data_IF_145194382117
#
_entry.id   IF_145194382117
#
_cell.length_a   1.000
_cell.length_b   1.000
_cell.length_c   1.000
_cell.angle_alpha   90.00
_cell.angle_beta   90.00
_cell.angle_gamma   90.00
#
_symmetry.space_group_name_H-M   'P 1'
#
loop_
_entity.id
_entity.type
_entity.pdbx_description
1 polymer ?
#
# COMPACT_ATOMS: atom_id res chain seq x y z
N UNK A 1 -3.00 13.38 5.06
CA UNK A 1 -2.08 12.98 5.42
C UNK A 1 -1.76 13.54 7.16
N UNK A 2 -1.52 14.80 7.03
CA UNK A 2 -1.10 15.64 8.52
C UNK A 2 -2.23 14.91 9.83
N UNK A 3 -3.56 15.18 9.29
CA UNK A 3 -3.94 14.55 10.72
C UNK A 3 -4.03 12.98 10.44
N UNK A 4 -3.41 12.36 10.08
CA UNK A 4 -3.48 10.78 10.10
C UNK A 4 -1.60 11.00 11.43
N UNK A 5 -1.10 11.83 10.68
CA UNK A 5 0.15 11.98 11.41
C UNK A 5 0.10 12.71 12.91
N UNK A 6 -0.63 13.54 13.06
CA UNK A 6 -1.07 14.10 14.29
C UNK A 6 -1.66 13.12 15.36
N UNK A 7 -2.32 11.95 14.25
CA UNK A 7 -3.17 10.98 15.36
C UNK A 7 -2.84 9.82 15.83
N UNK A 8 -1.20 9.79 15.04
CA UNK A 8 0.36 9.16 15.29
C UNK A 8 0.97 9.51 16.23
N UNK A 9 1.27 11.06 16.12
CA UNK A 9 2.26 11.77 16.97
C UNK A 9 1.80 11.77 18.73
N UNK A 10 0.04 11.31 18.54
CA UNK A 10 -0.41 11.40 20.04
C UNK A 10 -0.87 13.15 20.45
N UNK A 11 -1.60 13.33 21.60
CA UNK A 11 -1.99 14.30 21.53
C UNK A 11 -0.91 14.99 22.42
N UNK A 12 -0.71 16.49 22.45
CA UNK A 12 0.48 16.96 23.09
C UNK A 12 1.79 17.08 22.52
N UNK A 13 2.25 16.57 21.50
CA UNK A 13 3.16 16.73 21.18
C UNK A 13 3.70 17.84 19.94
N UNK A 14 4.68 18.49 20.73
CA UNK A 14 5.19 19.30 19.96
C UNK A 14 6.56 19.53 19.40
N UNK A 15 7.20 18.46 19.55
CA UNK A 15 8.52 18.21 19.29
C UNK A 15 8.69 17.90 18.08
N UNK A 16 9.15 18.97 16.62
CA UNK A 16 9.43 18.70 15.57
C UNK A 16 9.85 17.51 15.17
N UNK A 17 10.94 16.57 15.93
CA UNK A 17 11.49 15.77 15.47
C UNK A 17 10.18 14.26 15.00
N UNK A 18 9.70 14.07 16.15
CA UNK A 18 8.32 13.75 16.74
C UNK A 18 7.23 13.72 15.69
N UNK A 19 6.88 14.95 15.04
CA UNK A 19 5.96 15.17 14.18
C UNK A 19 6.22 14.97 12.94
N UNK A 20 7.90 14.94 12.00
CA UNK A 20 8.22 14.55 11.17
C UNK A 20 8.50 12.97 11.07
N UNK A 21 8.52 12.15 12.16
CA UNK A 21 8.24 10.92 11.89
C UNK A 21 7.37 10.41 11.73
N UNK A 22 6.38 11.01 12.52
CA UNK A 22 4.62 10.48 12.28
C UNK A 22 4.46 11.32 11.05
N UNK A 23 4.80 11.94 10.31
CA UNK A 23 4.46 12.20 9.09
C UNK A 23 4.85 11.12 8.14
N UNK A 24 6.53 10.48 8.36
CA UNK A 24 7.06 9.42 7.81
C UNK A 24 5.94 8.05 7.75
N UNK A 25 5.31 7.94 9.14
CA UNK A 25 4.27 6.60 8.99
C UNK A 25 3.40 7.01 8.30
N UNK A 26 2.75 8.37 8.87
CA UNK A 26 1.54 8.63 7.85
C UNK A 26 1.39 8.37 6.17
N UNK A 27 2.63 8.96 5.77
CA UNK A 27 3.34 8.75 4.04
C UNK A 27 3.41 6.91 4.24
N UNK A 28 3.95 7.08 4.44
CA UNK A 28 3.94 4.75 4.17
C UNK A 28 2.89 4.59 4.19
N UNK A 29 1.71 4.93 5.96
CA UNK A 29 0.49 3.96 5.88
C UNK A 29 -0.53 4.01 4.59
N UNK A 30 -0.26 5.87 3.87
CA UNK A 30 -0.70 6.09 2.00
C UNK A 30 -0.06 5.28 1.43
N UNK A 31 0.75 5.17 1.04
CA UNK A 31 1.48 4.64 0.23
C UNK A 31 0.74 2.93 -0.37
N UNK A 32 0.96 2.29 1.44
CA UNK A 32 0.55 1.23 1.43
C UNK A 32 -0.91 1.12 0.99
N UNK A 33 -1.72 1.82 1.59
CA UNK A 33 -3.50 2.08 0.99
C UNK A 33 -3.29 2.01 -0.27
N UNK A 34 -2.83 2.97 -1.08
CA UNK A 34 -3.10 3.12 -2.25
C UNK A 34 -2.53 1.67 -3.41
N UNK A 35 -1.22 1.23 -2.92
CA UNK A 35 -1.01 -0.09 -3.41
C UNK A 35 -1.79 -1.16 -3.76
N UNK A 36 -2.84 -1.14 -2.30
CA UNK A 36 -3.72 -2.22 -1.56
C UNK A 36 -4.52 -1.78 -2.45
N UNK A 37 -5.17 -0.63 -2.50
CA UNK A 37 -6.28 -0.34 -3.30
C UNK A 37 -6.62 -0.85 -5.20
N UNK A 38 -5.32 -0.46 -5.40
CA UNK A 38 -4.83 -0.61 -7.00
C UNK A 38 -4.86 -2.14 -7.30
N UNK A 39 -4.15 -3.26 -6.36
CA UNK A 39 -4.21 -4.67 -6.25
C UNK A 39 -5.33 -5.06 -5.77
N UNK A 40 -6.25 -4.58 -5.12
CA UNK A 40 -7.74 -5.08 -4.88
C UNK A 40 -8.46 -4.74 -6.43
N UNK A 41 -8.50 -3.60 -6.99
CA UNK A 41 -9.26 -3.12 -8.00
C UNK A 41 -8.86 -3.71 -9.47
N UNK A 42 -7.46 -4.20 -9.54
CA UNK A 42 -6.98 -5.09 -10.66
C UNK A 42 -7.42 -6.37 -10.43
N UNK A 43 -7.26 -7.22 -9.29
CA UNK A 43 -8.25 -8.67 -9.14
C UNK A 43 -9.26 -8.42 -9.13
N UNK A 44 -10.55 -7.55 -8.98
CA UNK A 44 -11.43 -7.17 -9.13
C UNK A 44 -12.06 -7.44 -10.58
N UNK A 45 -11.00 -6.38 -11.02
CA UNK A 45 -11.59 -6.19 -12.60
C UNK A 45 -10.64 -7.48 -13.66
N UNK A 46 -10.14 -8.42 -13.05
CA UNK A 46 -9.54 -9.39 -13.45
C UNK A 46 -10.49 -10.53 -14.10
N UNK A 47 -10.53 -10.63 -15.20
CA UNK A 47 -11.58 -11.86 -15.81
C UNK A 47 -11.20 -13.59 -14.76
N UNK A 48 -10.07 -13.48 -13.92
CA UNK A 48 -10.04 -14.60 -13.19
C UNK A 48 -10.76 -14.34 -12.02
N UNK A 49 -12.06 -13.64 -11.61
CA UNK A 49 -12.86 -13.58 -10.56
C UNK A 49 -13.68 -14.62 -10.26
N UNK A 50 -13.93 -15.27 -9.45
CA UNK A 50 -14.64 -16.40 -9.41
C UNK A 50 -16.12 -16.39 -9.92
N UNK A 51 -16.82 -15.40 -10.56
CA UNK A 51 -17.65 -15.15 -11.40
C UNK A 51 -17.57 -15.29 -12.98
N UNK A 52 -16.53 -15.29 -13.28
CA UNK A 52 -16.28 -15.57 -14.82
C UNK A 52 -17.22 -16.64 -15.12
N UNK A 53 -18.80 -16.45 -15.30
CA UNK A 53 -18.87 -17.60 -16.52
C UNK A 53 -18.61 -17.28 -17.25
N UNK A 54 -17.87 -19.15 -18.08
CA UNK A 54 -17.76 -18.88 -18.98
C UNK A 54 -18.61 -19.41 -20.34
N UNK A 55 -19.04 -18.24 -20.54
CA UNK A 55 -20.13 -18.02 -21.26
C UNK A 55 -19.52 -17.52 -22.77
N UNK A 56 -18.94 -18.62 -23.49
CA UNK A 56 -18.27 -18.22 -24.79
C UNK A 56 -17.53 -17.11 -25.18
N UNK A 57 -16.76 -16.34 -24.38
CA UNK A 57 -15.64 -16.03 -24.61
C UNK A 57 -13.93 -16.75 -24.25
N UNK A 58 -13.68 -16.34 -25.30
CA UNK A 58 -12.19 -17.58 -25.61
C UNK A 58 -11.31 -17.07 -24.59
N UNK A 59 -10.92 -17.94 -23.87
CA UNK A 59 -9.85 -17.46 -22.57
C UNK A 59 -8.73 -16.35 -23.08
N UNK A 60 -8.69 -15.09 -22.25
CA UNK A 60 -7.98 -13.81 -22.58
C UNK A 60 -6.67 -14.40 -23.08
N UNK A 61 -5.70 -14.08 -24.06
CA UNK A 61 -4.72 -14.48 -24.62
C UNK A 61 -3.55 -14.49 -23.98
N UNK A 62 -2.73 -15.27 -23.77
CA UNK A 62 -1.81 -15.75 -23.15
C UNK A 62 -0.89 -14.50 -23.13
N UNK A 63 -0.52 -13.61 -23.58
CA UNK A 63 0.15 -11.99 -23.20
C UNK A 63 -0.85 -11.27 -21.95
N UNK A 64 -2.02 -10.89 -22.43
CA UNK A 64 -2.81 -10.52 -21.22
C UNK A 64 -2.67 -10.84 -19.96
N UNK A 65 -2.44 -12.52 -19.39
CA UNK A 65 -2.12 -12.96 -18.64
C UNK A 65 -0.87 -12.56 -18.03
N UNK A 66 0.36 -12.87 -19.09
CA UNK A 66 1.65 -12.46 -18.45
C UNK A 66 1.47 -10.62 -18.10
N UNK A 67 0.87 -9.64 -19.16
CA UNK A 67 0.77 -7.98 -18.23
C UNK A 67 0.31 -8.29 -17.47
N UNK A 68 -1.23 -8.98 -16.58
CA UNK A 68 -1.22 -8.81 -15.63
C UNK A 68 -0.72 -9.15 -14.02
N UNK A 69 -0.06 -10.55 -14.71
CA UNK A 69 0.79 -10.76 -14.23
C UNK A 69 2.54 -9.72 -13.76
N UNK A 70 2.93 -9.31 -14.72
CA UNK A 70 3.83 -8.32 -14.36
C UNK A 70 3.32 -6.95 -13.77
N UNK A 71 2.07 -6.26 -13.67
CA UNK A 71 1.40 -5.55 -13.21
C UNK A 71 1.45 -5.93 -11.77
N UNK A 72 1.04 -7.07 -10.90
CA UNK A 72 0.80 -7.44 -10.02
C UNK A 72 2.60 -7.85 -9.46
N UNK A 73 3.25 -8.31 -9.78
CA UNK A 73 4.78 -7.90 -9.71
C UNK A 73 5.32 -6.78 -9.06
N UNK A 74 5.27 -5.83 -9.96
CA UNK A 74 5.50 -4.84 -10.13
C UNK A 74 4.78 -3.98 -8.85
N UNK A 75 3.23 -4.07 -8.42
CA UNK A 75 2.13 -4.00 -7.24
C UNK A 75 3.08 -4.70 -6.14
N UNK A 76 3.52 -5.63 -6.01
CA UNK A 76 4.22 -6.20 -4.76
C UNK A 76 5.53 -6.11 -4.62
N UNK A 77 5.98 -5.06 -5.43
CA UNK A 77 7.80 -4.15 -4.99
C UNK A 77 6.73 -3.17 -4.32
N UNK A 78 6.30 -2.40 -5.40
CA UNK A 78 5.83 -1.01 -4.24
C UNK A 78 5.40 -1.26 -2.71
N UNK A 79 4.24 -2.66 -2.65
CA UNK A 79 3.97 -3.03 -1.55
C UNK A 79 5.08 -3.42 -0.23
N UNK A 80 5.91 -4.26 -0.62
CA UNK A 80 7.37 -4.07 0.46
C UNK A 80 8.22 -3.02 0.27
N UNK A 81 8.07 -2.69 -0.48
CA UNK A 81 9.15 -1.18 -0.37
C UNK A 81 7.95 -0.16 0.58
N UNK A 82 6.74 0.15 1.07
CA UNK A 82 6.06 0.78 1.57
C UNK A 82 6.13 0.13 2.58
N UNK A 83 5.51 -1.35 3.27
CA UNK A 83 5.83 -1.64 4.16
C UNK A 83 7.56 -1.33 4.92
N UNK A 84 8.71 -1.86 4.52
CA UNK A 84 9.91 -1.28 5.04
C UNK A 84 10.13 -0.02 5.38
N UNK A 85 9.70 0.95 4.70
CA UNK A 85 9.52 1.89 4.68
C UNK A 85 8.60 2.79 6.38
N UNK A 86 7.39 1.83 6.56
CA UNK A 86 6.27 2.23 7.49
C UNK A 86 7.29 1.44 8.46
N UNK A 87 7.87 0.06 8.57
CA UNK A 87 8.74 -0.09 9.89
C UNK A 87 9.70 0.40 10.14
N UNK A 88 10.14 0.74 9.16
CA UNK A 88 11.26 1.94 9.66
C UNK A 88 11.21 3.09 10.58
N UNK A 89 9.92 4.05 9.52
CA UNK A 89 9.29 5.21 10.55
C UNK A 89 8.87 5.01 11.67
N UNK A 90 7.77 3.65 12.17
CA UNK A 90 7.61 3.15 13.76
C UNK A 90 8.97 3.28 14.43
N UNK A 91 9.86 2.27 13.92
CA UNK A 91 10.80 2.36 15.00
C UNK A 91 11.19 3.95 15.62
N UNK A 92 12.13 4.58 13.94
CA UNK A 92 12.24 6.09 14.42
C UNK A 92 11.56 6.58 15.88
N UNK A 93 10.13 6.57 15.59
CA UNK A 93 9.46 7.28 16.25
C UNK A 93 8.95 6.83 17.94
N UNK A 94 9.31 5.94 17.62
CA UNK A 94 9.01 5.08 19.21
C UNK A 94 10.52 5.21 19.74
N UNK A 95 11.97 5.61 19.00
CA UNK A 95 12.90 5.82 19.73
C UNK A 95 12.82 7.40 20.01
N UNK A 96 12.22 8.08 19.61
CA UNK A 96 12.25 9.93 19.60
C UNK A 96 10.55 9.63 21.11
N UNK A 97 10.01 9.28 21.17
CA UNK A 97 8.94 9.06 22.04
C UNK A 97 8.86 8.32 23.50
N UNK A 98 10.46 7.32 23.29
CA UNK A 98 10.78 6.44 24.51
C UNK A 98 11.39 7.23 25.65
#
# INVERSE_FOLDING_TARGET
MERLAELIAGPGHTDAAVLEAARDVADAEFQLRRVRTFKTTLQRNTPLAPGWKAKEEAPPPAESLLELLRQLESLDRYERRALSRRKFAIRRLNDLVS
#
